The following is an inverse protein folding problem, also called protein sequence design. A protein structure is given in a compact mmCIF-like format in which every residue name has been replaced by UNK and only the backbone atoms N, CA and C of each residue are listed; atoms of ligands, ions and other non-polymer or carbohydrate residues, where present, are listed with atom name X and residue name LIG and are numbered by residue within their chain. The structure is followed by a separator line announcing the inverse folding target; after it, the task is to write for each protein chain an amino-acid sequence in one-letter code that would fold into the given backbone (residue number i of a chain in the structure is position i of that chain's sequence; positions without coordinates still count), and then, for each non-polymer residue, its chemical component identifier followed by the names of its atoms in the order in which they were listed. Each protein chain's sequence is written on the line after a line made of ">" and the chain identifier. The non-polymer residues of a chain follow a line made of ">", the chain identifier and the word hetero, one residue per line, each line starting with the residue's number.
data_IF_358997490695
#
_entry.id   IF_358997490695
#
_cell.length_a   1.000
_cell.length_b   1.000
_cell.length_c   1.000
_cell.angle_alpha   90.00
_cell.angle_beta   90.00
_cell.angle_gamma   90.00
#
_symmetry.space_group_name_H-M   'P 1'
#
loop_
_entity.id
_entity.type
_entity.pdbx_description
1 polymer ?
#
# COMPACT_ATOMS: atom_id res chain seq x y z
N UNK A 1 9.15 -2.47 -2.33
CA UNK A 1 8.00 -3.22 -1.29
C UNK A 1 6.93 -2.14 -1.53
N UNK A 2 5.83 -2.46 -2.20
CA UNK A 2 4.72 -2.02 -2.32
C UNK A 2 3.85 -1.81 -0.86
N UNK A 3 3.58 -0.53 -0.65
CA UNK A 3 2.83 -0.07 0.38
C UNK A 3 1.45 -0.78 0.78
N UNK A 4 0.58 -1.66 -0.21
CA UNK A 4 -0.61 -2.00 -0.31
C UNK A 4 -0.26 -3.10 -1.05
N UNK A 5 -0.61 -4.23 -1.19
CA UNK A 5 -0.59 -5.51 -1.55
C UNK A 5 -2.00 -5.81 -1.81
N UNK A 6 -2.20 -6.42 -3.00
CA UNK A 6 -3.63 -7.22 -3.39
C UNK A 6 -4.46 -8.15 -2.24
N UNK A 7 -3.40 -8.37 -1.69
CA UNK A 7 -4.00 -9.80 -0.41
C UNK A 7 -4.27 -8.60 0.77
N UNK A 8 -3.53 -7.40 1.15
CA UNK A 8 -4.21 -6.29 2.15
C UNK A 8 -5.72 -5.77 1.35
N UNK A 9 -5.96 -5.89 0.83
CA UNK A 9 -7.00 -5.18 -0.16
C UNK A 9 -8.12 -6.50 -0.18
N UNK A 10 -7.75 -7.70 -0.37
CA UNK A 10 -8.54 -8.60 0.07
C UNK A 10 -9.27 -8.91 1.00
N UNK A 11 -8.57 -8.94 1.99
CA UNK A 11 -8.40 -9.16 3.24
C UNK A 11 -9.36 -8.25 3.93
N UNK A 12 -9.30 -6.82 3.46
CA UNK A 12 -10.36 -6.02 3.84
C UNK A 12 -11.39 -5.70 3.34
N UNK A 13 -11.45 -6.32 2.19
CA UNK A 13 -12.65 -6.38 1.55
C UNK A 13 -13.76 -8.07 2.05
N UNK A 14 -13.01 -8.77 2.35
CA UNK A 14 -13.37 -9.83 3.14
C UNK A 14 -14.24 -9.42 4.50
N UNK A 15 -13.39 -8.71 5.25
CA UNK A 15 -13.91 -8.53 6.49
C UNK A 15 -14.95 -7.85 6.52
N UNK A 16 -14.93 -6.71 5.83
CA UNK A 16 -16.31 -5.35 4.99
C UNK A 16 -17.15 -6.65 4.92
N UNK A 17 -17.19 -7.49 3.84
CA UNK A 17 -18.51 -8.50 3.81
C UNK A 17 -18.89 -9.64 5.01
N UNK A 18 -17.85 -9.86 5.76
CA UNK A 18 -17.85 -10.76 7.17
C UNK A 18 -18.50 -10.03 8.05
N UNK A 19 -18.01 -8.47 7.95
CA UNK A 19 -19.51 -8.10 9.27
C UNK A 19 -20.36 -7.26 8.43
N UNK A 20 -21.10 -8.22 7.36
CA UNK A 20 -22.16 -7.54 6.73
C UNK A 20 -22.59 -6.17 6.17
N UNK A 21 -20.98 -5.48 6.02
CA UNK A 21 -21.34 -4.20 5.52
C UNK A 21 -21.26 -4.07 4.06
N UNK A 22 -21.94 -2.48 3.76
CA UNK A 22 -21.54 -2.57 2.04
C UNK A 22 -20.20 -2.02 1.38
N UNK A 23 -19.99 -2.57 0.54
CA UNK A 23 -17.91 -2.48 -0.17
C UNK A 23 -18.71 -0.88 -0.90
N UNK A 24 -18.16 0.34 -0.07
CA UNK A 24 -18.18 1.57 -0.15
C UNK A 24 -17.04 2.15 0.13
N UNK A 25 -16.74 3.39 -0.32
CA UNK A 25 -14.87 3.81 -0.48
C UNK A 25 -14.83 4.42 1.08
N UNK A 26 -16.38 4.53 1.75
CA UNK A 26 -16.08 5.05 3.29
C UNK A 26 -15.43 3.87 4.33
N UNK A 27 -16.34 2.38 3.54
CA UNK A 27 -15.91 1.61 4.82
C UNK A 27 -14.63 1.05 4.39
N UNK A 28 -14.27 0.93 3.05
CA UNK A 28 -12.89 0.78 2.36
C UNK A 28 -12.14 1.53 2.94
N UNK A 29 -12.04 2.83 3.70
CA UNK A 29 -11.26 3.92 4.34
C UNK A 29 -11.08 3.42 5.75
N UNK A 30 -11.96 3.21 6.05
CA UNK A 30 -11.65 2.71 7.60
C UNK A 30 -10.79 1.41 7.72
N UNK A 31 -10.76 0.44 7.04
CA UNK A 31 -10.14 -0.80 7.17
C UNK A 31 -9.00 -0.59 6.56
N UNK A 32 -8.47 0.29 5.00
CA UNK A 32 -7.57 0.54 4.46
C UNK A 32 -6.85 2.50 5.10
N UNK A 33 -7.53 2.79 6.45
CA UNK A 33 -7.22 4.06 6.99
C UNK A 33 -5.58 4.17 7.47
N UNK A 34 -5.18 3.11 7.46
CA UNK A 34 -3.24 3.35 7.40
C UNK A 34 -3.06 3.46 6.29
N UNK A 35 -3.34 2.63 5.17
CA UNK A 35 -2.43 3.18 3.72
C UNK A 35 -3.35 4.05 3.23
N UNK A 36 -4.49 4.26 2.51
CA UNK A 36 -5.59 5.32 1.91
C UNK A 36 -5.94 6.32 2.87
N UNK A 37 -5.42 7.31 2.98
CA UNK A 37 -6.14 8.77 3.77
C UNK A 37 -7.02 9.47 2.88
N UNK A 38 -6.73 9.43 1.16
CA UNK A 38 -7.15 10.18 0.12
C UNK A 38 -8.49 9.26 0.07
N UNK A 39 -9.97 9.73 0.40
CA UNK A 39 -11.48 9.56 0.28
C UNK A 39 -11.68 9.30 -1.49
N UNK A 40 -10.87 9.89 -2.24
CA UNK A 40 -10.84 9.73 -3.63
C UNK A 40 -10.22 8.02 -4.07
N UNK A 41 -9.36 8.02 -3.11
CA UNK A 41 -9.04 6.72 -3.52
C UNK A 41 -9.03 5.50 -2.92
N UNK A 42 -10.14 6.10 -1.91
CA UNK A 42 -10.68 5.00 -1.22
C UNK A 42 -12.08 4.66 -2.31
N UNK A 43 -12.63 5.62 -2.76
CA UNK A 43 -13.37 5.13 -3.67
C UNK A 43 -13.52 5.17 -4.83
N UNK A 44 -12.04 4.95 -5.44
CA UNK A 44 -11.99 4.54 -6.37
C UNK A 44 -11.70 2.95 -6.60
N UNK A 45 -10.97 2.49 -5.72
CA UNK A 45 -10.59 1.20 -5.12
C UNK A 45 -12.00 -0.03 -4.61
N UNK A 46 -13.21 0.89 -4.30
CA UNK A 46 -14.21 0.36 -4.06
C UNK A 46 -15.02 -0.03 -5.30
N UNK A 47 -14.48 1.48 -6.33
CA UNK A 47 -15.58 1.14 -7.41
C UNK A 47 -14.78 0.04 -8.22
N UNK A 48 -13.40 -0.12 -8.06
CA UNK A 48 -12.67 -1.32 -9.23
C UNK A 48 -13.37 -2.53 -8.34
N UNK A 49 -13.64 -2.68 -6.91
CA UNK A 49 -14.05 -4.08 -6.59
C UNK A 49 -15.38 -4.21 -7.25
N UNK A 50 -16.16 -3.31 -6.82
CA UNK A 50 -17.54 -3.55 -7.70
C UNK A 50 -17.65 -4.06 -8.74
N UNK A 51 -16.94 -3.61 -9.95
CA UNK A 51 -16.65 -3.91 -11.54
C UNK A 51 -16.08 -5.32 -11.37
N UNK A 52 -15.68 -5.69 -10.22
CA UNK A 52 -14.75 -6.85 -10.56
C UNK A 52 -15.62 -7.76 -10.22
N UNK A 53 -17.09 -7.57 -9.67
CA UNK A 53 -18.22 -8.56 -9.06
C UNK A 53 -17.72 -9.22 -7.50
N UNK A 54 -16.91 -8.46 -6.90
CA UNK A 54 -16.18 -8.90 -5.19
C UNK A 54 -17.82 -9.37 -4.74
N UNK A 55 -17.83 -10.27 -4.30
CA UNK A 55 -19.23 -10.68 -3.08
C UNK A 55 -18.77 -11.05 -2.26
N UNK A 56 -19.94 -11.40 -0.79
CA UNK A 56 -19.54 -12.18 0.05
C UNK A 56 -19.24 -13.45 -0.03
N UNK A 57 -19.48 -14.01 -0.90
CA UNK A 57 -19.40 -15.43 -1.64
C UNK A 57 -17.95 -16.03 -1.65
N UNK A 58 -17.49 -15.12 -2.25
CA UNK A 58 -15.76 -15.41 -2.22
C UNK A 58 -14.57 -15.08 -1.11
N UNK A 59 -13.91 -15.96 -1.46
CA UNK A 59 -12.73 -16.24 -0.26
C UNK A 59 -11.27 -15.53 -0.44
N UNK A 60 -10.93 -14.95 0.45
CA UNK A 60 -10.27 -13.97 0.47
C UNK A 60 -9.51 -14.43 -0.60
N UNK A 61 -8.61 -15.61 -0.56
CA UNK A 61 -7.64 -16.30 -1.98
C UNK A 61 -8.17 -15.67 -3.66
N UNK A 62 -9.73 -15.96 -3.24
CA UNK A 62 -10.35 -16.10 -4.52
C UNK A 62 -10.63 -14.45 -4.89
N UNK A 63 -10.70 -13.83 -4.07
CA UNK A 63 -10.73 -12.24 -4.11
C UNK A 63 -9.00 -11.51 -4.63
N UNK A 64 -8.13 -12.30 -3.62
CA UNK A 64 -7.01 -11.79 -3.94
C UNK A 64 -6.94 -12.18 -5.45
N UNK A 65 -6.99 -14.00 -6.03
CA UNK A 65 -6.58 -13.79 -7.26
C UNK A 65 -6.83 -13.13 -8.22
N UNK A 66 -8.42 -12.58 -8.05
CA UNK A 66 -9.15 -11.84 -8.73
C UNK A 66 -8.79 -10.34 -9.10
N UNK A 67 -8.25 -9.76 -8.16
CA UNK A 67 -7.14 -8.71 -8.44
C UNK A 67 -6.02 -8.81 -8.94
N UNK A 68 -5.10 -9.70 -8.58
CA UNK A 68 -4.18 -9.97 -9.14
C UNK A 68 -4.09 -10.24 -11.06
N UNK A 69 -5.42 -10.61 -11.27
CA UNK A 69 -6.04 -10.97 -12.87
C UNK A 69 -6.39 -10.54 -13.31
N UNK A 70 -6.36 -9.08 -12.80
CA UNK A 70 -7.33 -7.85 -13.23
C UNK A 70 -6.00 -6.32 -13.25
N UNK A 71 -5.82 -6.32 -14.59
CA UNK A 71 -4.41 -5.54 -15.11
C UNK A 71 -5.13 -4.16 -14.39
N UNK A 72 -6.68 -3.77 -14.57
CA UNK A 72 -6.69 -2.33 -14.43
C UNK A 72 -7.02 -1.89 -13.11
N UNK A 73 -6.56 -2.95 -12.22
CA UNK A 73 -6.21 -2.59 -10.67
C UNK A 73 -4.86 -3.44 -9.88
N UNK A 74 -3.92 -3.76 -10.33
CA UNK A 74 -3.20 -3.93 -10.59
C UNK A 74 -2.45 -2.46 -10.80
N UNK A 75 -2.57 -1.63 -11.75
CA UNK A 75 -2.29 -0.73 -12.14
C UNK A 75 -2.46 0.57 -10.98
N UNK A 76 -4.16 0.45 -10.74
CA UNK A 76 -4.83 1.27 -9.52
C UNK A 76 -3.70 1.28 -8.28
N UNK A 77 -3.45 0.09 -7.92
CA UNK A 77 -2.75 -0.43 -6.85
C UNK A 77 -0.98 0.40 -7.13
N UNK A 78 -0.45 0.24 -8.14
CA UNK A 78 0.41 0.87 -8.48
C UNK A 78 0.90 2.43 -8.47
N UNK A 79 -0.24 2.59 -8.87
CA UNK A 79 -0.81 4.46 -8.54
C UNK A 79 -1.08 4.93 -7.51
N UNK A 80 -1.69 3.93 -6.43
CA UNK A 80 -1.52 4.31 -4.81
C UNK A 80 -0.40 4.32 -4.34
N UNK A 81 0.23 3.30 -4.53
CA UNK A 81 1.91 2.88 -4.09
C UNK A 81 2.61 4.39 -4.37
N UNK A 82 2.90 4.46 -5.60
CA UNK A 82 3.44 5.76 -6.31
C UNK A 82 3.07 7.04 -5.40
N UNK A 83 1.73 7.22 -5.07
CA UNK A 83 1.32 8.32 -4.49
C UNK A 83 1.65 8.26 -3.10
N UNK A 84 1.72 7.36 -2.46
CA UNK A 84 1.97 6.94 -1.02
C UNK A 84 3.39 6.99 -1.04
N UNK A 85 4.68 6.67 -1.74
CA UNK A 85 5.26 6.92 -1.94
C UNK A 85 6.05 8.40 -1.94
N UNK A 86 5.32 9.00 -2.83
CA UNK A 86 5.42 10.86 -2.85
C UNK A 86 5.38 11.52 -1.54
N UNK A 87 4.41 10.89 -0.52
CA UNK A 87 3.93 11.48 0.94
C UNK A 87 4.88 10.73 1.95
N UNK A 88 5.67 9.79 1.87
CA UNK A 88 6.39 8.97 2.62
C UNK A 88 7.66 9.70 3.09
N UNK A 89 7.54 10.56 3.67
CA UNK A 89 8.99 11.37 4.26
C UNK A 89 10.17 10.55 3.70
N UNK A 90 10.94 11.09 2.94
CA UNK A 90 12.12 9.94 2.22
C UNK A 90 12.87 9.57 3.40
N UNK A 91 12.88 7.86 3.65
CA UNK A 91 14.26 7.35 4.75
C UNK A 91 14.73 7.00 3.72
N UNK A 92 14.80 7.09 2.38
CA UNK A 92 16.76 7.39 1.46
C UNK A 92 17.53 7.86 2.21
N UNK A 93 18.06 7.48 3.00
CA UNK A 93 19.18 7.55 3.81
C UNK A 93 20.56 6.92 2.83
N UNK A 94 20.57 7.54 1.28
CA UNK A 94 21.35 6.62 0.52
C UNK A 94 22.78 7.99 0.27
N UNK A 95 23.56 7.49 1.41
CA UNK A 95 25.16 8.02 1.65
C UNK A 95 25.89 7.16 0.71
N UNK A 96 26.04 7.79 -0.65
CA UNK A 96 26.65 7.58 -1.77
C UNK A 96 27.65 8.35 -1.44
N UNK A 97 28.92 7.52 -0.97
CA UNK A 97 30.54 8.12 -0.43
C UNK A 97 31.20 7.59 -1.54
N UNK A 98 31.91 8.69 -2.54
CA UNK A 98 32.97 8.01 -3.14
C UNK A 98 34.38 8.33 -2.95
N UNK A 99 35.02 7.41 -2.34
CA UNK A 99 36.06 7.70 -1.60
C UNK A 99 37.33 7.02 -2.40
N UNK A 100 38.21 7.94 -2.62
CA UNK A 100 39.31 8.21 -3.04
C UNK A 100 40.70 8.59 -2.44
N UNK A 101 40.78 7.79 -1.11
CA UNK A 101 41.59 8.08 -0.19
C UNK A 101 42.05 7.85 1.32
N UNK A 102 42.82 6.75 1.42
CA UNK A 102 42.86 5.94 2.95
C UNK A 102 42.22 6.80 3.99
N UNK A 103 41.24 6.42 4.60
CA UNK A 103 40.38 7.25 5.56
C UNK A 103 39.53 6.48 6.27
N UNK A 104 39.30 6.10 7.55
CA UNK A 104 38.13 5.32 8.45
C UNK A 104 36.99 6.25 7.90
N UNK A 105 35.94 4.96 7.48
CA UNK A 105 34.41 5.20 7.65
C UNK A 105 34.25 5.21 9.28
N UNK A 106 33.04 6.12 9.46
CA UNK A 106 32.07 6.43 10.90
C UNK A 106 30.75 6.65 10.37
N UNK A 107 29.85 5.84 10.51
CA UNK A 107 28.80 5.79 9.78
C UNK A 107 27.82 6.10 11.58
N UNK A 108 27.51 7.57 12.08
CA UNK A 108 27.55 7.34 13.39
C UNK A 108 27.60 8.39 13.98
N UNK A 109 27.07 9.40 15.49
CA UNK A 109 27.71 10.26 16.10
C UNK A 109 29.31 10.05 16.54
N UNK A 110 30.39 10.96 16.21
CA UNK A 110 31.45 10.98 16.39
C UNK A 110 31.19 11.98 17.59
N UNK A 111 31.45 11.48 18.61
CA UNK A 111 31.43 11.90 20.12
C UNK A 111 33.47 11.82 19.85
N UNK A 112 33.60 13.69 20.02
CA UNK A 112 35.21 13.72 20.22
C UNK A 112 35.31 14.12 21.21
N UNK A 113 36.43 13.32 22.09
CA UNK A 113 36.52 13.67 23.49
C UNK A 113 38.14 14.26 23.17
N UNK A 114 38.17 15.91 23.53
CA UNK A 114 39.35 16.38 23.28
C UNK A 114 39.99 15.92 24.49
#
# INVERSE_FOLDING_TARGET
>A
MDFITSGIIASSAYDIFKHGLKLTGQSLKEYLAQWIRDEVLADAVADELTKLKISNEMSEIAITRRLDESAEFQDLIRNINAQAALFAPSQINTVTQTHSGSGDNVAGNKIVNN
#
